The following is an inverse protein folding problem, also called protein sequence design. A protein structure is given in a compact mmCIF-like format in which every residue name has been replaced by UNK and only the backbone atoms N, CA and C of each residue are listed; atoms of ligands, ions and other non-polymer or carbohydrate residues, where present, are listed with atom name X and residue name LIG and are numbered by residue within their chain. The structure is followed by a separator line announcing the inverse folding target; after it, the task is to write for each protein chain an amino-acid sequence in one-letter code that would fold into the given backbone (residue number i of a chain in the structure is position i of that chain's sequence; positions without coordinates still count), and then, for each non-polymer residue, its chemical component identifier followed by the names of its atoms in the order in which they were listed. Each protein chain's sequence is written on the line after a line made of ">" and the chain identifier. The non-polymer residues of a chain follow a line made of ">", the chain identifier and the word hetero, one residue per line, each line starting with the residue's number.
data_IF_538375398781
#
_entry.id   IF_538375398781
#
_cell.length_a   1.000
_cell.length_b   1.000
_cell.length_c   1.000
_cell.angle_alpha   90.00
_cell.angle_beta   90.00
_cell.angle_gamma   90.00
#
_symmetry.space_group_name_H-M   'P 1'
#
loop_
_entity.id
_entity.type
_entity.pdbx_description
1 polymer ?
#
# COMPACT_ATOMS: atom_id res chain seq x y z
N UNK A 1 -4.30 2.24 19.66
CA UNK A 1 -4.49 2.32 18.38
C UNK A 1 -3.04 2.61 17.94
N UNK A 2 -3.31 1.29 16.54
CA UNK A 2 -1.22 1.48 15.97
C UNK A 2 -0.86 2.26 14.87
N UNK A 3 0.08 3.03 14.85
CA UNK A 3 0.24 4.11 13.74
C UNK A 3 -0.08 3.74 12.77
N UNK A 4 0.12 2.51 12.39
CA UNK A 4 0.05 2.06 11.09
C UNK A 4 -1.14 0.97 10.85
N UNK A 5 -2.04 1.00 9.90
CA UNK A 5 -2.66 -0.47 9.86
C UNK A 5 -2.20 -1.19 8.67
N UNK A 6 -1.64 -1.86 9.67
CA UNK A 6 -0.62 -2.53 8.70
C UNK A 6 -1.82 -3.64 8.46
N UNK A 7 -2.21 -4.35 7.16
CA UNK A 7 -2.65 -5.60 7.01
C UNK A 7 -2.22 -7.08 7.44
N UNK A 8 -2.96 -7.83 8.17
CA UNK A 8 -2.42 -8.79 9.00
C UNK A 8 -1.42 -9.76 7.74
N UNK A 9 -1.54 -9.91 6.73
CA UNK A 9 -0.93 -10.79 5.60
C UNK A 9 0.72 -10.25 5.17
N UNK A 10 0.69 -8.73 5.56
CA UNK A 10 1.61 -7.73 5.46
C UNK A 10 2.48 -8.00 6.72
N UNK A 11 2.04 -7.75 7.98
CA UNK A 11 3.05 -8.47 9.02
C UNK A 11 3.32 -9.13 8.74
N UNK A 12 2.58 -10.39 8.19
CA UNK A 12 3.24 -12.08 8.68
C UNK A 12 4.64 -12.32 7.95
N UNK A 13 4.20 -11.00 6.56
CA UNK A 13 5.05 -11.32 5.41
C UNK A 13 6.89 -10.53 6.15
N UNK A 14 6.15 -9.53 6.37
CA UNK A 14 7.57 -8.73 7.86
C UNK A 14 8.11 -9.34 9.00
N UNK A 15 7.52 -10.20 9.65
CA UNK A 15 8.07 -11.00 10.74
C UNK A 15 8.75 -12.03 10.54
N UNK A 16 8.57 -13.06 8.58
CA UNK A 16 8.83 -13.48 8.26
C UNK A 16 10.67 -13.28 7.81
N UNK A 17 10.33 -11.91 7.03
CA UNK A 17 11.51 -11.50 6.39
C UNK A 17 12.79 -10.95 7.56
N UNK A 18 11.66 -10.52 7.99
CA UNK A 18 13.05 -9.23 9.04
C UNK A 18 13.42 -10.30 10.41
N UNK A 19 12.72 -11.61 10.72
CA UNK A 19 13.07 -12.45 11.63
C UNK A 19 12.84 -11.94 12.99
N UNK A 20 11.70 -11.26 13.23
CA UNK A 20 11.18 -10.38 14.10
C UNK A 20 10.40 -11.16 15.15
N UNK A 21 10.45 -11.31 16.55
CA UNK A 21 9.87 -12.27 17.46
C UNK A 21 8.69 -11.84 17.49
N UNK A 22 7.53 -12.46 17.29
CA UNK A 22 6.19 -12.55 17.42
C UNK A 22 5.89 -12.33 18.77
N UNK A 23 6.65 -12.67 20.00
CA UNK A 23 5.72 -12.39 21.40
C UNK A 23 6.73 -11.35 21.62
N UNK A 24 6.81 -10.22 20.52
CA UNK A 24 7.09 -8.63 21.22
C UNK A 24 6.43 -7.79 21.02
N UNK A 25 5.53 -7.13 21.78
CA UNK A 25 4.41 -5.98 21.70
C UNK A 25 5.00 -5.27 20.45
N UNK A 26 4.18 -4.86 19.46
CA UNK A 26 3.71 -4.31 18.26
C UNK A 26 4.07 -2.60 18.64
N UNK A 27 5.07 -2.54 19.13
CA UNK A 27 5.10 -1.04 19.50
C UNK A 27 5.19 0.23 18.44
N UNK A 28 6.09 1.52 18.82
CA UNK A 28 6.26 2.26 17.35
C UNK A 28 7.35 2.40 16.31
N UNK A 29 8.37 1.35 17.57
CA UNK A 29 9.61 1.17 17.13
C UNK A 29 9.56 -0.09 15.95
N UNK A 30 8.64 -0.65 16.42
CA UNK A 30 8.82 -2.33 15.73
C UNK A 30 7.98 -2.32 14.40
N UNK A 31 6.65 -1.20 14.78
CA UNK A 31 6.22 -0.47 13.51
C UNK A 31 6.98 0.40 12.63
N UNK A 32 7.66 1.19 12.76
CA UNK A 32 8.83 2.02 11.92
C UNK A 32 9.72 1.09 11.22
N UNK A 33 10.19 -0.21 11.91
CA UNK A 33 11.43 -0.84 11.73
C UNK A 33 10.31 -1.71 10.06
N UNK A 34 9.49 -2.27 10.19
CA UNK A 34 8.45 -3.22 9.36
C UNK A 34 7.94 -1.96 8.37
N UNK A 35 7.84 -0.87 8.59
CA UNK A 35 7.14 -0.18 7.65
C UNK A 35 8.79 0.36 6.95
N UNK A 36 10.07 0.26 7.19
CA UNK A 36 10.98 1.31 6.47
C UNK A 36 12.14 -0.02 6.10
N UNK A 37 12.06 -0.91 6.79
CA UNK A 37 13.11 -2.18 6.05
C UNK A 37 12.66 -3.23 5.23
N UNK A 38 10.93 -3.32 5.33
CA UNK A 38 10.48 -4.26 4.69
C UNK A 38 9.32 -3.66 3.53
N UNK A 39 8.42 -2.74 4.40
CA UNK A 39 7.67 -2.45 3.09
C UNK A 39 7.54 -1.77 2.46
N UNK A 40 8.57 -0.63 2.61
CA UNK A 40 9.41 0.48 2.04
C UNK A 40 10.06 -0.50 1.17
N UNK A 41 11.66 -0.93 1.70
CA UNK A 41 12.60 -1.50 0.91
C UNK A 41 12.47 -3.14 -0.02
N UNK A 42 11.75 -3.21 0.81
CA UNK A 42 11.70 -5.46 0.56
C UNK A 42 10.18 -5.48 -0.78
N UNK A 43 8.78 -5.31 -0.19
CA UNK A 43 7.42 -5.27 -0.55
C UNK A 43 7.28 -4.39 -1.95
N UNK A 44 7.92 -3.12 -1.84
CA UNK A 44 7.45 -1.99 -2.90
C UNK A 44 8.68 -1.00 -3.30
N UNK A 45 10.12 -1.80 -4.08
CA UNK A 45 10.96 -1.44 -4.47
C UNK A 45 10.34 0.22 -5.17
N UNK A 46 9.68 0.47 -5.53
CA UNK A 46 9.33 1.76 -6.67
C UNK A 46 8.85 2.81 -5.34
N UNK A 47 8.83 2.48 -4.26
CA UNK A 47 8.74 3.80 -3.34
C UNK A 47 10.15 4.26 -3.23
N UNK A 48 10.59 3.16 -2.53
CA UNK A 48 12.38 3.57 -2.24
C UNK A 48 13.21 3.76 -3.55
N UNK A 49 12.61 3.54 -4.76
CA UNK A 49 13.65 4.04 -6.15
C UNK A 49 13.27 5.64 -6.35
N UNK A 50 11.92 5.83 -6.29
CA UNK A 50 11.54 7.02 -6.08
C UNK A 50 12.38 8.29 -4.92
N UNK A 51 12.44 7.82 -4.11
CA UNK A 51 13.24 8.87 -2.94
C UNK A 51 14.64 8.57 -2.89
N UNK A 52 15.15 7.57 -3.66
CA UNK A 52 16.80 7.43 -3.84
C UNK A 52 16.95 7.88 -5.33
N UNK A 53 16.13 8.74 -6.05
CA UNK A 53 16.19 9.37 -7.23
C UNK A 53 16.40 8.38 -8.90
N UNK A 54 16.13 7.26 -8.10
CA UNK A 54 15.95 6.46 -9.82
C UNK A 54 15.06 6.04 -10.39
N UNK A 55 13.54 6.00 -9.39
CA UNK A 55 11.89 6.05 -10.08
C UNK A 55 11.66 6.99 -10.24
N UNK A 56 10.11 6.84 -10.54
CA UNK A 56 9.42 8.65 -10.68
C UNK A 56 8.19 8.49 -9.90
N UNK A 57 7.41 9.48 -9.40
CA UNK A 57 6.67 9.77 -8.53
C UNK A 57 4.99 9.21 -8.69
N UNK A 58 4.80 8.64 -9.70
CA UNK A 58 3.48 8.03 -9.87
C UNK A 58 3.58 6.67 -9.83
N UNK A 59 4.81 5.66 -9.65
CA UNK A 59 5.36 4.14 -10.00
C UNK A 59 4.61 4.24 -8.05
N UNK A 60 6.13 5.09 -7.18
CA UNK A 60 5.45 5.36 -5.96
C UNK A 60 4.50 5.36 -5.89
N UNK A 61 3.51 6.77 -5.97
CA UNK A 61 2.01 6.86 -5.46
C UNK A 61 1.32 5.74 -5.81
N UNK A 62 1.42 5.04 -6.81
CA UNK A 62 0.64 3.93 -7.03
C UNK A 62 1.05 2.44 -6.34
N UNK A 63 2.36 2.25 -6.30
CA UNK A 63 2.64 1.38 -5.07
C UNK A 63 2.30 1.39 -3.60
N UNK A 64 2.36 2.59 -3.28
CA UNK A 64 1.64 3.11 -2.21
C UNK A 64 0.13 2.56 -2.02
N UNK A 65 -0.52 3.22 -2.74
CA UNK A 65 -1.94 2.95 -2.38
C UNK A 65 -2.41 1.46 -2.67
N UNK A 66 -1.58 0.62 -3.28
CA UNK A 66 -1.25 -1.23 -3.33
C UNK A 66 -1.10 -1.65 -2.47
N UNK A 67 -0.89 -1.13 -1.00
CA UNK A 67 -0.49 -1.04 0.08
C UNK A 67 -1.01 -0.89 1.27
N UNK A 68 -1.88 0.51 1.10
CA UNK A 68 -2.50 1.18 1.88
C UNK A 68 -3.47 1.57 1.48
N UNK A 69 -4.96 0.85 1.85
CA UNK A 69 -6.19 1.30 1.23
C UNK A 69 -6.77 2.08 1.42
N UNK A 70 -6.08 3.16 2.38
CA UNK A 70 -6.52 4.85 2.87
C UNK A 70 -5.65 6.09 1.42
N UNK A 71 -4.84 5.12 0.87
CA UNK A 71 -3.76 6.37 -0.21
C UNK A 71 -5.07 5.88 -1.39
N UNK A 72 -5.65 7.24 -2.22
CA UNK A 72 -6.15 6.75 -3.19
C UNK A 72 -5.50 6.77 -4.54
N UNK A 73 -5.92 5.93 -5.48
CA UNK A 73 -5.45 5.36 -7.31
C UNK A 73 -5.62 6.69 -7.68
N UNK A 74 -4.69 7.48 -8.74
CA UNK A 74 -4.53 7.94 -9.58
C UNK A 74 -5.58 7.40 -10.46
N UNK A 75 -6.17 8.36 -11.36
CA UNK A 75 -7.10 8.68 -12.30
C UNK A 75 -6.61 7.33 -13.57
N UNK A 76 -7.51 6.31 -14.19
CA UNK A 76 -7.04 5.47 -15.33
C UNK A 76 -6.03 4.62 -14.76
N UNK A 77 -5.49 4.58 -13.13
CA UNK A 77 -4.88 3.31 -12.83
C UNK A 77 -5.20 2.10 -12.54
N UNK A 78 -4.98 0.87 -12.75
CA UNK A 78 -5.92 -0.55 -12.60
C UNK A 78 -6.25 -0.31 -10.90
N UNK A 79 -7.37 -0.97 -10.56
CA UNK A 79 -7.61 -1.05 -9.41
C UNK A 79 -7.69 -2.74 -8.90
N UNK A 80 -7.87 -3.01 -7.81
CA UNK A 80 -8.14 -4.59 -7.37
C UNK A 80 -9.40 -4.88 -8.48
N UNK A 81 -9.51 -6.45 -9.04
CA UNK A 81 -10.11 -6.97 -10.00
C UNK A 81 -11.77 -7.34 -9.30
N UNK A 82 -12.71 -6.76 -9.92
CA UNK A 82 -14.11 -7.11 -9.08
C UNK A 82 -13.76 -9.05 -9.61
N UNK A 83 -14.64 -9.58 -8.28
CA UNK A 83 -14.24 -10.83 -8.40
C UNK A 83 -15.69 -11.25 -8.52
N UNK A 84 -16.36 -11.90 -9.56
CA UNK A 84 -17.30 -12.75 -9.77
C UNK A 84 -17.63 -14.01 -9.33
N UNK A 85 -18.40 -14.63 -8.07
CA UNK A 85 -18.14 -16.05 -7.58
C UNK A 85 -19.89 -16.12 -7.59
N UNK A 86 -20.17 -18.08 -8.31
CA UNK A 86 -20.79 -18.57 -8.12
C UNK A 86 -21.55 -18.57 -6.86
N UNK A 87 -22.93 -19.38 -6.71
CA UNK A 87 -23.56 -19.95 -5.74
C UNK A 87 -22.81 -20.53 -4.40
N UNK A 88 -22.03 -21.24 -4.49
CA UNK A 88 -21.00 -22.34 -4.41
C UNK A 88 -19.54 -21.55 -3.58
N UNK A 89 -19.88 -20.26 -4.00
CA UNK A 89 -18.40 -19.27 -3.84
C UNK A 89 -17.21 -19.77 -4.89
N UNK A 90 -17.11 -20.27 -5.43
CA UNK A 90 -15.98 -20.35 -6.47
C UNK A 90 -15.92 -18.96 -7.58
N UNK A 91 -14.65 -18.95 -7.35
CA UNK A 91 -14.56 -17.47 -8.52
C UNK A 91 -14.79 -18.26 -10.19
N UNK A 92 -15.55 -17.26 -10.44
CA UNK A 92 -15.84 -17.30 -11.88
C UNK A 92 -15.62 -16.98 -12.79
N UNK A 93 -15.47 -15.20 -12.73
CA UNK A 93 -14.67 -14.15 -13.14
C UNK A 93 -13.92 -13.45 -12.69
N UNK A 94 -12.77 -12.43 -13.47
CA UNK A 94 -12.46 -11.11 -12.71
C UNK A 94 -12.88 -9.86 -13.48
N UNK A 95 -13.13 -9.07 -13.05
CA UNK A 95 -13.65 -7.74 -14.18
C UNK A 95 -12.37 -6.98 -13.68
N UNK A 96 -11.60 -6.70 -14.44
CA UNK A 96 -10.75 -5.54 -14.42
C UNK A 96 -11.31 -4.18 -13.87
N UNK A 97 -10.46 -3.31 -13.70
CA UNK A 97 -11.34 -2.09 -12.92
C UNK A 97 -10.04 -1.19 -13.32
N UNK A 98 -10.71 0.54 -13.06
CA UNK A 98 -9.62 1.48 -13.34
C UNK A 98 -10.51 2.31 -12.42
N UNK A 99 -9.45 3.10 -11.59
CA UNK A 99 -9.97 4.12 -10.60
C UNK A 99 -10.40 5.14 -11.48
N UNK A 100 -11.12 5.59 -10.98
CA UNK A 100 -11.94 7.54 -11.54
C UNK A 100 -10.62 8.08 -10.76
N UNK A 101 -10.39 8.23 -9.78
CA UNK A 101 -9.23 9.33 -9.05
C UNK A 101 -9.42 9.00 -7.92
N UNK A 102 -8.83 8.90 -6.33
CA UNK A 102 -9.22 8.88 -5.55
C UNK A 102 -9.72 8.02 -4.84
N UNK A 103 -9.83 6.90 -5.59
CA UNK A 103 -10.03 5.72 -4.67
C UNK A 103 -9.65 4.78 -4.15
N UNK A 104 -9.54 3.50 -3.34
CA UNK A 104 -8.74 2.37 -2.62
C UNK A 104 -8.34 1.80 -3.92
N UNK A 105 -7.17 1.72 -3.63
CA UNK A 105 -7.37 0.11 -5.21
C UNK A 105 -8.03 -0.88 -4.32
N UNK A 106 -8.79 -0.94 -3.64
CA UNK A 106 -9.42 -2.35 -2.77
C UNK A 106 -10.84 -1.83 -2.95
N UNK A 107 -11.35 -0.68 -3.22
CA UNK A 107 -12.65 -0.15 -3.76
C UNK A 107 -13.41 -0.80 -4.19
N UNK A 108 -14.69 -1.00 -3.62
CA UNK A 108 -16.16 -1.69 -4.16
C UNK A 108 -16.14 -3.50 -3.20
N UNK A 109 -15.58 -3.63 -2.31
CA UNK A 109 -15.25 -4.70 -1.55
C UNK A 109 -15.95 -4.44 -0.38
N UNK A 110 -16.36 -3.08 -0.28
CA UNK A 110 -17.50 -2.82 0.74
C UNK A 110 -16.84 -1.98 2.16
N UNK A 111 -15.44 -2.32 2.11
CA UNK A 111 -14.75 -2.44 3.49
C UNK A 111 -13.11 -1.20 3.63
N UNK A 112 -12.90 -0.90 2.36
CA UNK A 112 -12.08 -0.13 2.07
C UNK A 112 -12.15 1.38 1.33
N UNK A 113 -11.63 2.20 2.02
CA UNK A 113 -12.18 3.76 1.41
C UNK A 113 -10.73 4.38 1.60
N UNK A 114 -10.54 5.24 0.42
CA UNK A 114 -9.30 6.45 0.61
C UNK A 114 -9.79 7.31 1.33
N UNK A 115 -8.87 8.07 2.22
CA UNK A 115 -8.52 9.29 3.09
C UNK A 115 -7.40 9.53 3.05
N UNK A 116 -6.61 9.57 2.00
CA UNK A 116 -5.45 10.41 1.46
C UNK A 116 -5.60 10.65 0.03
N UNK A 117 -5.49 11.85 -0.66
CA UNK A 117 -6.04 11.79 -2.32
C UNK A 117 -4.80 11.64 -2.81
N UNK A 118 -4.63 11.56 -3.69
CA UNK A 118 -3.28 11.35 -5.14
C UNK A 118 -2.31 12.56 -4.85
N UNK A 119 -3.42 13.72 -4.82
CA UNK A 119 -2.26 14.66 -4.43
C UNK A 119 -1.54 14.94 -3.33
N UNK A 120 -2.06 14.40 -2.04
CA UNK A 120 -1.74 14.50 -0.87
C UNK A 120 -0.50 13.38 -0.80
N UNK A 121 -0.88 11.98 -1.28
CA UNK A 121 0.47 11.54 -1.42
C UNK A 121 1.88 11.67 -2.15
N UNK A 122 1.32 12.29 -3.34
CA UNK A 122 2.49 12.98 -4.00
C UNK A 122 3.30 14.32 -3.28
N UNK A 123 2.30 15.20 -3.01
CA UNK A 123 3.35 16.15 -2.04
C UNK A 123 3.98 15.17 -0.37
N UNK A 124 3.78 14.59 0.14
CA UNK A 124 4.10 13.66 0.91
C UNK A 124 5.83 13.30 0.19
N UNK A 125 5.16 12.29 -0.62
CA UNK A 125 6.99 11.49 -1.21
C UNK A 125 7.93 12.77 -1.49
N UNK A 126 7.00 13.45 -2.42
CA UNK A 126 7.58 14.20 -3.13
C UNK A 126 9.02 15.17 -1.66
N UNK A 127 8.32 15.56 -0.64
CA UNK A 127 9.10 16.54 0.31
C UNK A 127 9.93 15.61 1.01
N UNK A 128 9.29 14.29 1.43
CA UNK A 128 10.18 13.47 1.76
C UNK A 128 11.36 12.97 0.76
N UNK A 129 11.37 12.79 -0.25
CA UNK A 129 12.66 13.00 -1.20
C UNK A 129 13.42 13.90 -1.40
N UNK A 130 12.78 15.34 -0.79
CA UNK A 130 13.84 16.67 -0.95
C UNK A 130 14.40 16.38 0.08
N UNK A 131 13.98 16.21 1.78
CA UNK A 131 14.47 16.06 2.95
C UNK A 131 15.52 15.20 2.99
N UNK A 132 15.78 14.27 2.24
CA UNK A 132 16.39 12.97 1.98
C UNK A 132 18.27 13.44 1.12
N UNK A 133 17.68 14.81 0.76
CA UNK A 133 19.17 15.76 0.06
C UNK A 133 19.86 16.61 1.06
#
# INVERSE_FOLDING_TARGET
>A
MGRYQLIPNTLNSAVTSLGLDINQKLDEVMQDKIFDEYLIKVKRPKIIAYLEGSGSVEDAMYSAAQEWASIGVEKGKPISDKVVKNKKGKVISRIKRYAKGGESYYAGDGLNKAHITPEQIKNALTNSKDANK
#
